data_IF_682526976599
#
_entry.id   IF_682526976599
#
_cell.length_a   1.000
_cell.length_b   1.000
_cell.length_c   1.000
_cell.angle_alpha   90.00
_cell.angle_beta   90.00
_cell.angle_gamma   90.00
#
_symmetry.space_group_name_H-M   'P 1'
#
loop_
_entity.id
_entity.type
_entity.pdbx_description
1 polymer ?
#
# COMPACT_ATOMS: atom_id res chain seq x y z
N UNK A 1 54.30 -0.37 -29.29
CA UNK A 1 53.44 -0.41 -27.87
C UNK A 1 52.85 1.02 -27.56
N UNK A 2 51.18 0.54 -28.37
CA UNK A 2 50.03 1.93 -28.23
C UNK A 2 49.31 0.87 -27.36
N UNK A 3 49.22 0.83 -25.82
CA UNK A 3 48.19 0.52 -25.06
C UNK A 3 46.47 1.20 -25.10
N UNK A 4 46.14 1.34 -26.15
CA UNK A 4 44.57 2.02 -26.04
C UNK A 4 43.76 0.93 -25.73
N UNK A 5 43.44 0.76 -24.44
CA UNK A 5 41.97 -0.02 -24.10
C UNK A 5 42.13 0.20 -22.41
N UNK A 6 41.87 1.50 -21.53
CA UNK A 6 41.43 1.75 -20.86
C UNK A 6 40.05 1.89 -20.53
N UNK A 7 39.42 0.75 -20.82
CA UNK A 7 37.98 0.69 -20.51
C UNK A 7 37.79 0.79 -19.33
N UNK A 8 36.67 2.22 -18.60
CA UNK A 8 36.20 2.28 -17.91
C UNK A 8 34.76 1.89 -17.87
N UNK A 9 34.95 0.47 -16.97
CA UNK A 9 34.18 -0.31 -16.85
C UNK A 9 32.95 0.00 -15.28
N UNK A 10 32.12 0.67 -15.92
CA UNK A 10 31.12 1.20 -14.87
C UNK A 10 30.42 -0.36 -14.05
N UNK A 11 30.84 -0.47 -12.99
CA UNK A 11 29.85 -1.72 -12.18
C UNK A 11 28.46 -1.20 -11.95
N UNK A 12 27.70 -1.46 -12.81
CA UNK A 12 26.46 -1.41 -12.20
C UNK A 12 25.72 -1.36 -10.55
N UNK A 13 26.20 -0.90 -9.44
CA UNK A 13 26.62 -1.49 -8.03
C UNK A 13 24.99 -0.84 -7.89
N UNK A 14 24.12 -1.94 -7.42
CA UNK A 14 23.09 -1.42 -6.82
C UNK A 14 23.23 -0.82 -5.33
N UNK A 15 22.60 0.10 -4.43
CA UNK A 15 22.82 0.79 -3.25
C UNK A 15 21.59 0.45 -2.98
N UNK A 16 21.57 -0.24 -1.61
CA UNK A 16 20.85 -0.13 -0.18
C UNK A 16 20.95 0.95 0.18
N UNK A 17 19.53 1.99 0.09
CA UNK A 17 19.59 3.07 0.99
C UNK A 17 18.20 2.44 1.56
N UNK A 18 18.26 3.60 2.74
CA UNK A 18 16.88 3.70 3.87
C UNK A 18 17.33 5.01 4.35
N UNK A 19 15.83 5.91 4.20
CA UNK A 19 15.70 7.08 5.01
C UNK A 19 14.92 7.26 5.62
N UNK A 20 14.25 8.01 6.56
CA UNK A 20 13.21 8.23 7.63
C UNK A 20 13.07 9.78 7.70
N UNK A 21 11.36 9.71 7.50
CA UNK A 21 10.57 11.26 6.97
C UNK A 21 9.51 11.43 8.40
N UNK A 22 9.57 12.34 8.57
CA UNK A 22 8.48 12.78 9.77
C UNK A 22 7.55 13.43 8.79
N UNK A 23 6.17 13.51 8.55
CA UNK A 23 5.58 14.48 8.16
C UNK A 23 4.38 14.50 8.85
N UNK A 24 3.41 15.29 8.13
CA UNK A 24 2.27 15.91 9.20
C UNK A 24 0.77 14.89 8.28
N UNK A 25 0.07 14.19 9.16
CA UNK A 25 -1.06 13.87 8.80
C UNK A 25 -2.37 15.71 8.90
N UNK A 26 -3.81 14.96 7.93
CA UNK A 26 -4.39 15.85 7.75
C UNK A 26 -5.49 16.63 9.04
N UNK A 27 -4.71 15.69 10.35
CA UNK A 27 -5.00 16.92 11.54
C UNK A 27 -3.55 17.41 12.02
N UNK A 28 -2.45 17.18 11.77
CA UNK A 28 -1.69 17.84 12.44
C UNK A 28 -0.79 16.95 13.24
N UNK A 29 -1.33 16.19 13.27
CA UNK A 29 -0.24 14.78 13.95
C UNK A 29 1.13 14.34 13.10
N UNK A 30 2.10 14.05 14.20
CA UNK A 30 3.66 13.36 13.06
C UNK A 30 3.27 11.90 13.22
N UNK A 31 3.67 11.63 11.67
CA UNK A 31 3.92 10.20 10.80
C UNK A 31 4.77 9.99 10.36
N UNK A 32 5.50 8.59 11.11
CA UNK A 32 6.63 8.48 10.85
C UNK A 32 7.00 7.06 9.01
N UNK A 33 7.52 8.13 8.41
CA UNK A 33 7.76 7.18 7.11
C UNK A 33 8.93 6.52 7.50
N UNK A 34 9.34 5.89 6.59
CA UNK A 34 10.80 4.79 6.04
C UNK A 34 10.23 4.38 4.67
N UNK A 35 11.83 4.99 3.96
CA UNK A 35 11.79 4.69 2.57
C UNK A 35 12.56 3.26 2.73
N UNK A 36 12.94 2.56 1.55
CA UNK A 36 14.20 1.60 1.45
C UNK A 36 14.07 1.43 -0.23
N UNK A 37 15.57 1.93 -0.90
CA UNK A 37 15.80 1.55 -1.95
C UNK A 37 16.81 -0.06 -2.12
N UNK A 38 16.85 -1.08 -3.01
CA UNK A 38 17.56 -1.65 -3.34
C UNK A 38 18.14 -1.47 -4.01
N UNK A 39 18.14 -0.28 -5.08
CA UNK A 39 18.60 -0.13 -6.40
C UNK A 39 19.59 1.69 -5.93
N UNK A 40 19.16 2.59 -5.73
CA UNK A 40 20.13 3.80 -6.09
C UNK A 40 19.44 4.62 -4.61
N UNK A 41 20.10 5.67 -4.75
CA UNK A 41 19.45 6.76 -3.63
C UNK A 41 18.35 7.69 -4.02
N UNK A 42 17.59 7.67 -3.30
CA UNK A 42 16.26 8.29 -3.36
C UNK A 42 15.69 9.37 -2.49
N UNK A 43 15.05 10.34 -3.04
CA UNK A 43 15.34 11.63 -2.02
C UNK A 43 13.94 12.28 -2.79
N UNK A 44 13.69 13.53 -2.11
CA UNK A 44 12.53 14.33 -1.82
C UNK A 44 11.37 14.12 -1.85
N UNK A 45 11.23 12.98 -0.73
CA UNK A 45 9.92 12.48 0.13
C UNK A 45 9.03 13.63 0.34
N UNK A 46 7.94 13.40 0.07
CA UNK A 46 7.03 14.29 0.44
C UNK A 46 5.48 12.70 0.64
N UNK A 47 4.71 13.67 1.78
CA UNK A 47 3.72 12.75 1.49
C UNK A 47 2.02 14.21 1.29
N UNK A 48 1.58 14.18 1.30
CA UNK A 48 0.22 15.17 0.77
C UNK A 48 -1.04 14.23 1.72
N UNK A 49 -1.23 14.88 2.58
CA UNK A 49 -2.46 14.30 3.13
C UNK A 49 -4.14 14.49 2.58
N UNK A 50 -3.75 15.48 2.03
CA UNK A 50 -5.16 15.96 0.88
C UNK A 50 -5.62 14.70 -0.06
N UNK A 51 -4.17 14.84 -0.58
CA UNK A 51 -4.34 13.90 -2.13
C UNK A 51 -4.40 12.19 -1.76
N UNK A 52 -3.31 12.41 -0.70
CA UNK A 52 -3.24 10.96 0.10
C UNK A 52 -2.46 10.26 -0.66
N UNK A 53 -1.35 10.84 -0.70
CA UNK A 53 -0.34 10.64 -2.16
C UNK A 53 1.05 10.27 -1.26
N UNK A 54 2.19 9.72 -1.44
CA UNK A 54 2.97 9.63 -1.04
C UNK A 54 4.15 9.92 -2.36
N UNK A 55 5.21 10.23 -2.39
CA UNK A 55 6.04 10.82 -3.74
C UNK A 55 7.23 10.74 -3.00
N UNK A 56 8.27 10.42 -4.00
CA UNK A 56 9.74 10.35 -4.05
C UNK A 56 10.36 9.95 -5.43
N UNK A 57 11.58 10.54 -5.71
CA UNK A 57 12.31 10.36 -6.48
C UNK A 57 13.79 9.79 -6.32
N UNK A 58 13.99 8.63 -7.71
CA UNK A 58 15.46 7.83 -7.54
C UNK A 58 16.05 8.54 -9.12
N UNK A 59 17.11 8.81 -9.24
CA UNK A 59 17.93 8.80 -10.62
C UNK A 59 18.14 7.92 -11.33
N UNK A 60 17.55 7.69 -12.67
CA UNK A 60 17.45 6.63 -13.63
C UNK A 60 18.26 6.68 -14.47
N UNK A 61 19.37 5.92 -15.11
CA UNK A 61 19.00 6.20 -16.58
C UNK A 61 18.83 4.98 -17.50
N UNK A 62 17.50 5.19 -18.26
CA UNK A 62 16.84 5.11 -19.55
C UNK A 62 17.69 4.57 -20.58
N UNK A 63 19.11 4.21 -20.66
CA UNK A 63 19.81 3.91 -22.21
C UNK A 63 19.83 2.24 -22.02
N UNK A 64 19.85 1.43 -23.26
CA UNK A 64 19.38 0.42 -23.19
C UNK A 64 20.81 -0.05 -22.31
N UNK A 65 21.68 -0.01 -22.38
CA UNK A 65 23.27 -0.66 -21.57
C UNK A 65 23.04 -0.80 -20.48
N UNK A 66 22.40 0.26 -19.63
CA UNK A 66 21.76 0.03 -17.83
C UNK A 66 20.89 -0.73 -18.37
N UNK A 67 19.69 -0.35 -18.61
CA UNK A 67 18.41 -1.19 -18.73
C UNK A 67 18.60 -2.66 -19.12
N UNK A 68 19.08 -3.15 -19.93
CA UNK A 68 19.57 -4.59 -19.98
C UNK A 68 20.37 -5.72 -19.09
N UNK A 69 20.68 -4.54 -18.00
CA UNK A 69 21.68 -4.50 -16.40
C UNK A 69 20.54 -5.33 -15.63
N UNK A 70 19.79 -4.65 -15.25
CA UNK A 70 18.85 -4.10 -14.61
C UNK A 70 17.88 -5.38 -14.18
N UNK A 71 17.86 -6.65 -12.73
CA UNK A 71 16.69 -7.48 -13.28
C UNK A 71 16.15 -7.01 -12.82
N UNK A 72 15.68 -5.97 -11.49
CA UNK A 72 14.49 -5.40 -10.67
C UNK A 72 14.94 -4.12 -10.69
N UNK A 73 14.31 -3.26 -10.24
CA UNK A 73 14.05 -2.09 -9.37
C UNK A 73 13.04 -2.86 -8.17
N UNK A 74 13.59 -2.02 -7.08
CA UNK A 74 12.66 -2.93 -5.93
C UNK A 74 12.73 -1.11 -4.97
N UNK A 75 11.61 -0.88 -4.49
CA UNK A 75 11.43 0.11 -3.52
C UNK A 75 10.18 -0.25 -2.46
N UNK A 76 10.27 0.16 -1.83
CA UNK A 76 9.57 0.04 -0.05
C UNK A 76 9.15 1.38 0.53
N UNK A 77 7.64 1.65 0.41
CA UNK A 77 7.40 2.48 1.57
C UNK A 77 6.65 2.16 2.69
N UNK A 78 7.31 2.20 3.77
CA UNK A 78 7.03 1.94 5.31
C UNK A 78 6.24 3.07 5.77
N UNK A 79 4.94 2.52 6.31
CA UNK A 79 4.43 3.32 7.12
C UNK A 79 3.32 3.40 8.68
N UNK A 80 2.76 3.23 9.46
CA UNK A 80 2.74 2.59 10.65
C UNK A 80 0.90 1.87 10.12
N UNK A 81 0.93 0.75 10.80
CA UNK A 81 0.52 -0.21 9.93
C UNK A 81 -1.26 0.24 10.46
N UNK A 82 -1.55 1.30 11.14
CA UNK A 82 -2.69 1.68 11.86
C UNK A 82 -2.83 3.24 11.76
N UNK A 83 -2.41 3.47 10.26
CA UNK A 83 -2.42 4.98 9.98
C UNK A 83 -3.34 5.39 8.84
N UNK A 84 -4.66 5.57 9.54
CA UNK A 84 -5.83 5.34 9.04
C UNK A 84 -6.14 6.49 7.77
N UNK A 85 -5.33 7.20 7.47
CA UNK A 85 -5.64 8.11 6.23
C UNK A 85 -4.39 7.13 4.88
N UNK A 86 -3.76 5.66 5.12
CA UNK A 86 -3.36 5.01 4.46
C UNK A 86 -3.52 3.61 4.54
N UNK A 87 -5.14 3.38 5.60
CA UNK A 87 -5.51 2.20 5.82
C UNK A 87 -6.54 1.69 4.89
N UNK A 88 -5.76 1.02 4.02
CA UNK A 88 -6.76 0.94 2.56
C UNK A 88 -6.51 -0.57 1.80
N UNK A 89 -7.19 -1.25 1.52
CA UNK A 89 -7.18 -2.33 0.85
C UNK A 89 -6.23 -2.34 -0.43
N UNK A 90 -6.25 -1.46 -1.20
CA UNK A 90 -5.14 -1.64 -2.08
C UNK A 90 -4.15 -0.06 -2.21
N UNK A 91 -3.32 -0.08 -3.49
CA UNK A 91 -2.74 1.47 -3.69
C UNK A 91 -2.67 1.18 -5.30
N UNK A 92 -2.42 2.32 -5.82
CA UNK A 92 -2.04 2.44 -6.87
C UNK A 92 -0.32 3.13 -7.15
N UNK A 93 0.67 2.34 -7.95
CA UNK A 93 1.00 2.89 -8.02
C UNK A 93 1.91 3.56 -9.41
N UNK A 94 2.43 5.12 -9.00
CA UNK A 94 3.29 5.46 -10.62
C UNK A 94 4.24 5.67 -10.71
N UNK A 95 5.18 5.58 -12.15
CA UNK A 95 6.43 6.22 -12.28
C UNK A 95 6.21 7.35 -13.66
N UNK A 96 6.78 8.67 -13.05
CA UNK A 96 6.99 9.49 -13.46
C UNK A 96 5.44 9.86 -14.05
N UNK A 97 3.95 9.70 -13.46
CA UNK A 97 3.04 9.81 -13.76
C UNK A 97 2.05 8.77 -14.62
N UNK A 98 2.89 7.66 -15.13
CA UNK A 98 2.32 6.39 -15.95
C UNK A 98 2.18 5.29 -14.86
N UNK A 99 0.37 4.84 -14.99
CA UNK A 99 0.05 3.48 -14.02
C UNK A 99 1.25 2.64 -14.28
N UNK A 100 1.45 2.17 -13.06
CA UNK A 100 2.25 0.63 -12.92
C UNK A 100 1.05 -0.11 -13.15
N UNK A 101 1.20 -1.25 -13.42
CA UNK A 101 0.42 -2.77 -13.22
C UNK A 101 0.38 -3.16 -11.60
N UNK A 102 -0.75 -3.45 -11.39
CA UNK A 102 -1.54 -3.70 -10.08
C UNK A 102 -0.30 -4.61 -9.27
N UNK A 103 0.83 -5.94 -10.09
CA UNK A 103 1.60 -6.78 -10.01
C UNK A 103 2.58 -6.42 -9.52
N UNK A 104 2.39 -4.71 -9.72
CA UNK A 104 4.55 -3.93 -9.73
C UNK A 104 4.36 -3.29 -7.98
N UNK A 105 2.49 -3.22 -6.99
CA UNK A 105 2.23 -2.83 -6.32
C UNK A 105 2.19 -4.02 -5.07
N UNK A 106 2.88 -3.81 -4.08
CA UNK A 106 2.52 -4.84 -3.62
C UNK A 106 2.02 -4.77 -1.74
N UNK A 107 1.41 -5.44 -0.95
CA UNK A 107 1.65 -4.51 0.33
C UNK A 107 2.01 -5.98 1.05
N UNK A 108 2.92 -5.89 2.10
CA UNK A 108 3.42 -6.63 3.20
C UNK A 108 3.06 -6.46 4.69
N UNK A 109 2.17 -6.82 5.29
CA UNK A 109 1.70 -6.67 6.50
C UNK A 109 2.73 -7.33 7.45
N UNK A 110 2.96 -8.35 7.24
CA UNK A 110 3.53 -9.29 7.87
C UNK A 110 5.34 -9.49 8.47
N UNK A 111 5.84 -8.77 7.52
CA UNK A 111 7.11 -8.65 7.51
C UNK A 111 7.92 -8.14 8.42
N UNK A 112 7.20 -6.93 9.03
CA UNK A 112 7.22 -5.73 10.10
C UNK A 112 5.99 -5.59 10.79
N UNK A 113 6.16 -5.52 12.61
CA UNK A 113 5.12 -5.92 13.13
C UNK A 113 4.23 -4.46 13.04
N UNK A 114 4.62 -3.40 13.26
CA UNK A 114 3.91 -2.00 13.25
C UNK A 114 3.95 -1.26 12.12
N UNK A 115 4.62 -1.89 11.33
CA UNK A 115 4.38 -1.07 9.67
C UNK A 115 3.83 -1.55 8.31
N UNK A 116 3.29 -1.38 7.95
CA UNK A 116 2.72 -1.74 6.63
C UNK A 116 3.99 -1.31 5.61
N UNK A 117 4.35 -2.21 4.66
CA UNK A 117 5.03 -2.24 3.68
C UNK A 117 4.85 -2.02 2.38
N UNK A 118 4.60 -1.18 1.15
CA UNK A 118 4.00 -1.33 -0.10
C UNK A 118 5.97 -1.22 -0.90
N UNK A 119 5.58 -2.53 -1.76
CA UNK A 119 6.59 -2.60 -2.57
C UNK A 119 6.18 -1.81 -4.09
N UNK A 120 7.62 -1.08 -4.69
CA UNK A 120 7.45 -1.37 -5.86
C UNK A 120 8.69 -2.20 -6.49
N UNK A 121 7.94 -3.51 -7.83
CA UNK A 121 8.51 -4.07 -8.04
C UNK A 121 8.56 -4.23 -9.27
N UNK A 122 9.74 -3.33 -10.08
CA UNK A 122 9.69 -2.69 -11.21
C UNK A 122 10.35 -3.94 -12.10
N UNK A 123 10.11 -5.16 -13.06
CA UNK A 123 10.77 -5.73 -13.60
C UNK A 123 11.62 -5.51 -15.16
N UNK A 124 12.25 -5.55 -16.16
CA UNK A 124 13.00 -5.22 -17.33
C UNK A 124 11.60 -4.88 -18.20
N UNK A 125 10.63 -5.64 -18.09
CA UNK A 125 9.74 -5.01 -19.13
C UNK A 125 8.67 -3.94 -18.76
N UNK A 126 8.66 -4.24 -17.55
CA UNK A 126 8.32 -2.77 -16.64
C UNK A 126 8.67 -1.86 -16.76
N UNK A 127 9.68 -1.58 -17.15
CA UNK A 127 11.03 -0.70 -17.30
C UNK A 127 10.44 -0.21 -18.97
N UNK A 128 10.97 -1.21 -19.72
CA UNK A 128 10.86 -0.66 -21.16
C UNK A 128 9.60 -0.36 -21.75
N UNK A 129 8.35 -1.23 -20.74
CA UNK A 129 6.88 -0.21 -20.80
C UNK A 129 6.72 0.84 -20.66
N UNK A 130 7.14 1.59 -19.53
CA UNK A 130 7.69 2.80 -19.06
C UNK A 130 7.79 3.78 -19.90
N UNK A 131 9.49 3.78 -20.46
CA UNK A 131 10.11 3.99 -21.12
C UNK A 131 9.37 4.09 -22.56
N UNK A 132 8.42 3.21 -23.38
CA UNK A 132 7.46 3.20 -24.21
C UNK A 132 6.71 4.15 -24.33
N UNK A 133 6.02 3.72 -22.98
CA UNK A 133 5.30 5.50 -22.58
C UNK A 133 5.39 6.96 -22.27
N UNK A 134 6.83 7.14 -21.88
CA UNK A 134 7.35 8.03 -21.96
C UNK A 134 7.33 9.09 -23.43
N UNK A 135 8.05 7.99 -24.13
CA UNK A 135 8.55 8.45 -25.99
C UNK A 135 7.17 8.24 -26.54
N UNK A 136 6.09 7.78 -26.09
CA UNK A 136 4.86 8.08 -26.75
C UNK A 136 3.81 9.50 -26.62
N UNK A 137 4.18 10.09 -25.70
CA UNK A 137 3.80 11.21 -25.22
C UNK A 137 4.63 12.94 -25.64
N UNK A 138 5.80 12.56 -26.69
CA UNK A 138 6.82 13.35 -27.10
C UNK A 138 7.51 13.99 -25.79
N UNK A 139 7.74 13.49 -25.14
CA UNK A 139 8.58 13.81 -24.11
C UNK A 139 9.99 13.46 -23.98
N UNK A 140 10.71 14.14 -23.59
CA UNK A 140 12.72 13.81 -23.40
C UNK A 140 12.03 12.83 -22.01
N UNK A 141 12.90 11.51 -22.44
CA UNK A 141 13.43 10.78 -21.12
C UNK A 141 13.97 11.04 -19.71
N UNK A 142 13.35 11.32 -18.55
CA UNK A 142 13.51 12.17 -17.40
C UNK A 142 14.88 11.01 -16.68
N UNK A 143 15.78 11.99 -16.50
CA UNK A 143 17.08 11.71 -15.46
C UNK A 143 16.36 11.17 -14.22
N UNK A 144 15.34 10.83 -13.74
CA UNK A 144 14.56 10.89 -12.47
C UNK A 144 13.28 9.53 -12.77
N UNK A 145 13.26 8.48 -11.96
CA UNK A 145 12.21 7.86 -11.98
C UNK A 145 11.55 9.08 -10.54
N UNK A 146 10.15 8.98 -10.79
CA UNK A 146 9.26 10.21 -9.74
C UNK A 146 8.26 9.00 -9.46
N UNK A 147 8.21 8.19 -8.27
CA UNK A 147 7.58 7.09 -7.66
C UNK A 147 6.23 8.26 -6.91
N UNK A 148 5.04 7.61 -7.20
CA UNK A 148 3.97 8.21 -6.41
C UNK A 148 3.13 6.68 -6.55
N UNK A 149 3.07 6.69 -4.84
CA UNK A 149 1.86 5.87 -4.09
C UNK A 149 0.46 6.75 -3.55
N UNK A 150 -0.46 5.95 -4.23
CA UNK A 150 -2.08 6.74 -4.06
C UNK A 150 -2.90 5.58 -3.10
N UNK A 151 -3.21 5.81 -2.20
CA UNK A 151 -4.47 4.79 -1.41
C UNK A 151 -5.57 4.47 -2.45
N UNK A 152 -6.28 3.54 -2.66
CA UNK A 152 -7.53 3.49 -3.28
C UNK A 152 -8.17 2.88 -2.56
N UNK A 153 -9.55 3.25 -2.41
CA UNK A 153 -10.79 2.79 -1.70
C UNK A 153 -11.57 1.83 -2.65
N UNK A 154 -11.00 1.25 -3.65
CA UNK A 154 -11.35 0.37 -4.63
C UNK A 154 -10.28 -0.69 -4.32
N UNK A 155 -10.80 -2.17 -3.75
CA UNK A 155 -9.98 -3.50 -3.53
C UNK A 155 -9.45 -3.84 -4.43
N UNK A 156 -8.08 -3.93 -4.43
CA UNK A 156 -7.26 -4.79 -5.56
C UNK A 156 -7.32 -6.12 -5.36
N UNK A 157 -8.84 -6.49 -5.53
CA UNK A 157 -8.88 -7.97 -5.15
C UNK A 157 -8.02 -8.88 -5.80
N UNK A 158 -7.57 -10.46 -5.76
CA UNK A 158 -7.69 -10.72 -4.50
C UNK A 158 -6.75 -9.76 -2.99
N UNK A 159 -7.09 -9.51 -2.09
CA UNK A 159 -5.84 -9.17 -1.05
C UNK A 159 -4.65 -10.49 -1.02
N UNK A 160 -3.49 -10.28 -0.56
CA UNK A 160 -2.79 -11.39 -0.26
C UNK A 160 -1.61 -10.86 0.94
N UNK A 161 -1.94 -11.83 1.26
CA UNK A 161 -0.75 -11.88 2.98
C UNK A 161 -0.35 -12.96 3.04
N UNK A 162 1.11 -13.04 3.19
CA UNK A 162 1.92 -14.14 4.15
C UNK A 162 1.80 -14.43 5.80
N UNK A 163 1.53 -15.54 5.85
CA UNK A 163 2.23 -15.72 7.40
C UNK A 163 3.76 -15.51 7.46
N UNK A 164 3.82 -14.51 9.12
CA UNK A 164 5.18 -14.52 9.22
C UNK A 164 6.51 -15.46 8.79
N UNK A 165 6.29 -16.88 9.07
CA UNK A 165 7.26 -18.06 8.47
C UNK A 165 7.23 -18.27 6.84
N UNK A 166 6.14 -17.45 5.90
CA UNK A 166 5.96 -17.87 4.80
C UNK A 166 5.48 -19.31 4.41
N UNK A 167 5.01 -19.84 5.27
CA UNK A 167 4.52 -21.13 5.01
C UNK A 167 3.30 -21.39 4.46
N UNK A 168 2.67 -20.16 4.54
CA UNK A 168 0.75 -19.99 4.17
C UNK A 168 0.76 -18.57 3.56
N UNK A 169 0.32 -18.43 2.54
CA UNK A 169 -0.38 -17.67 2.04
C UNK A 169 -2.04 -17.47 2.02
N UNK A 170 -2.48 -16.07 2.12
CA UNK A 170 -4.05 -16.43 2.48
C UNK A 170 -4.46 -14.88 1.24
N UNK A 171 -5.34 -15.43 0.81
CA UNK A 171 -5.71 -14.23 -0.42
C UNK A 171 -7.30 -14.23 -0.22
N UNK A 172 -7.52 -12.71 -0.05
CA UNK A 172 -8.84 -12.44 0.67
C UNK A 172 -9.70 -11.55 -0.51
N UNK A 173 -11.05 -11.92 -0.06
CA UNK A 173 -11.62 -11.00 -0.93
C UNK A 173 -12.84 -10.85 -0.46
N UNK A 174 -13.86 -9.31 -0.86
CA UNK A 174 -15.21 -9.62 -0.04
C UNK A 174 -16.27 -9.04 -0.94
N UNK A 175 -17.55 -9.07 -0.32
CA UNK A 175 -18.67 -8.60 -1.52
C UNK A 175 -19.77 -8.33 -0.40
N UNK A 176 -20.35 -6.60 -0.45
CA UNK A 176 -19.94 -5.71 -0.96
C UNK A 176 -18.36 -5.01 -1.48
N UNK A 177 -18.27 -4.32 -2.22
CA UNK A 177 -17.29 -3.66 -1.69
C UNK A 177 -16.61 -2.58 -1.32
N UNK A 178 -17.96 -1.55 -0.82
CA UNK A 178 -18.02 -0.76 0.18
C UNK A 178 -18.62 -2.17 1.35
N UNK A 179 -17.75 -1.62 2.35
CA UNK A 179 -18.27 -2.66 3.85
C UNK A 179 -19.00 -1.67 4.32
N UNK A 180 -20.54 -1.79 4.75
CA UNK A 180 -21.51 -0.41 5.38
C UNK A 180 -21.99 -0.89 6.72
N UNK A 181 -22.53 -0.43 7.81
CA UNK A 181 -23.34 -1.21 8.91
C UNK A 181 -24.94 -1.83 8.01
N UNK A 182 -25.14 -3.03 8.99
CA UNK A 182 -26.70 -3.32 8.52
C UNK A 182 -26.73 -4.22 7.19
N UNK A 183 -25.39 -3.91 6.24
CA UNK A 183 -25.19 -4.72 4.99
C UNK A 183 -24.45 -6.41 5.49
N UNK A 184 -24.75 -7.19 4.87
CA UNK A 184 -24.23 -8.65 4.98
C UNK A 184 -22.88 -8.69 3.93
N UNK A 185 -21.96 -8.89 4.40
CA UNK A 185 -20.50 -8.62 3.81
C UNK A 185 -20.33 -10.23 3.62
N UNK A 186 -19.54 -10.72 2.80
CA UNK A 186 -19.30 -11.82 2.39
C UNK A 186 -17.56 -11.68 1.66
N UNK A 187 -16.85 -12.34 2.74
CA UNK A 187 -15.35 -12.87 2.92
C UNK A 187 -15.02 -14.11 2.59
N UNK A 188 -14.56 -13.98 1.24
CA UNK A 188 -13.69 -15.24 0.49
C UNK A 188 -12.48 -15.03 0.35
N UNK A 189 -11.92 -16.52 1.06
CA UNK A 189 -10.90 -16.64 1.11
C UNK A 189 -10.10 -17.89 0.86
N UNK A 190 -8.72 -17.95 0.18
CA UNK A 190 -8.06 -19.05 -0.54
C UNK A 190 -6.90 -19.37 0.16
N UNK A 191 -6.48 -20.43 1.22
CA UNK A 191 -6.02 -20.77 2.07
C UNK A 191 -4.57 -21.38 0.97
N UNK A 192 -3.18 -20.96 0.52
CA UNK A 192 -2.38 -21.30 -0.22
C UNK A 192 -1.26 -22.19 0.62
N UNK A 193 -0.16 -22.87 -0.17
CA UNK A 193 0.96 -22.84 0.28
C UNK A 193 2.05 -21.73 -0.11
N UNK A 194 2.65 -21.22 0.80
CA UNK A 194 3.14 -19.96 0.65
C UNK A 194 4.48 -19.91 -0.32
N UNK A 195 5.00 -21.31 -0.50
CA UNK A 195 6.15 -21.45 -1.33
C UNK A 195 5.45 -22.02 -3.10
N UNK A 196 4.63 -22.23 -3.47
CA UNK A 196 3.90 -22.75 -4.58
C UNK A 196 2.90 -22.16 -5.05
N UNK A 197 2.16 -20.83 -4.13
CA UNK A 197 0.74 -20.42 -4.26
C UNK A 197 -0.07 -21.71 -4.67
N UNK A 198 -0.09 -22.82 -3.95
CA UNK A 198 -1.22 -23.68 -4.53
C UNK A 198 -2.60 -24.30 -3.28
N UNK A 199 -3.12 -24.01 -3.64
CA UNK A 199 -4.75 -24.32 -2.91
C UNK A 199 -4.45 -25.27 -1.51
N UNK A 200 -4.13 -24.83 -0.36
CA UNK A 200 -4.48 -26.07 0.84
C UNK A 200 -5.37 -26.85 1.29
N UNK A 201 -5.85 -27.75 0.45
CA UNK A 201 -7.07 -28.50 0.68
C UNK A 201 -6.81 -28.95 2.53
N UNK A 202 -8.05 -29.24 2.90
CA UNK A 202 -8.12 -29.25 4.38
C UNK A 202 -7.70 -28.58 5.33
N UNK A 203 -7.75 -27.08 4.83
CA UNK A 203 -6.63 -26.33 5.73
C UNK A 203 -7.77 -25.96 6.67
N UNK A 204 -7.39 -26.21 8.29
CA UNK A 204 -8.21 -25.70 8.94
C UNK A 204 -7.82 -24.06 9.81
N UNK A 205 -8.63 -23.28 10.41
CA UNK A 205 -8.40 -22.28 10.40
C UNK A 205 -9.56 -21.27 11.58
N UNK A 206 -8.92 -20.13 12.32
CA UNK A 206 -9.65 -19.51 12.83
C UNK A 206 -9.58 -18.06 11.99
N UNK A 207 -11.14 -17.54 11.96
CA UNK A 207 -11.50 -16.16 11.54
C UNK A 207 -11.61 -15.39 12.73
N UNK A 208 -10.90 -14.05 12.85
CA UNK A 208 -11.46 -13.07 13.75
C UNK A 208 -11.53 -12.01 12.97
N UNK A 209 -12.59 -11.02 13.51
CA UNK A 209 -12.83 -9.75 13.24
C UNK A 209 -12.50 -8.93 14.34
N UNK A 210 -11.18 -8.02 13.92
CA UNK A 210 -10.99 -7.36 15.19
C UNK A 210 -11.63 -5.74 14.87
N UNK A 211 -11.95 -4.83 16.09
CA UNK A 211 -12.08 -3.44 16.01
C UNK A 211 -12.06 -2.18 17.24
N UNK A 212 -11.41 -1.40 17.26
CA UNK A 212 -10.78 -0.79 18.45
C UNK A 212 -10.45 -1.54 19.78
N UNK A 213 -9.09 -2.43 18.68
CA UNK A 213 -8.53 -3.33 19.57
C UNK A 213 -8.97 -4.60 20.27
N UNK A 214 -10.56 -4.79 20.26
CA UNK A 214 -11.44 -5.39 20.85
C UNK A 214 -11.77 -6.58 19.34
N UNK A 215 -11.58 -7.78 19.82
CA UNK A 215 -12.58 -8.80 18.84
C UNK A 215 -14.10 -8.62 19.20
N UNK A 216 -14.07 -8.48 18.10
CA UNK A 216 -16.10 -8.38 17.78
C UNK A 216 -16.71 -9.61 17.05
N UNK A 217 -15.83 -10.55 16.58
CA UNK A 217 -16.23 -11.87 15.67
C UNK A 217 -15.20 -12.73 16.07
N UNK A 218 -15.40 -14.19 16.35
CA UNK A 218 -14.31 -15.00 16.29
C UNK A 218 -15.40 -16.68 15.62
N UNK A 219 -14.41 -17.43 14.80
CA UNK A 219 -14.91 -18.08 14.15
C UNK A 219 -14.22 -19.39 13.70
N UNK A 220 -14.47 -20.63 13.65
CA UNK A 220 -13.08 -21.61 13.08
C UNK A 220 -14.39 -21.97 11.80
N UNK A 221 -13.43 -22.88 11.23
CA UNK A 221 -13.64 -23.63 9.69
C UNK A 221 -12.58 -24.72 9.10
N UNK A 222 -12.55 -24.98 8.42
CA UNK A 222 -11.77 -25.57 7.38
C UNK A 222 -12.08 -25.48 5.95
N UNK A 223 -11.16 -25.16 5.26
CA UNK A 223 -10.84 -25.17 4.07
C UNK A 223 -11.00 -26.44 2.69
N UNK A 224 -12.70 -26.99 2.45
CA UNK A 224 -11.77 -28.12 2.72
C UNK A 224 -10.90 -28.39 0.95
N UNK A 225 -11.54 -27.41 0.01
CA UNK A 225 -10.74 -27.27 -0.92
C UNK A 225 -10.18 -26.44 -1.52
N UNK A 226 -9.39 -25.84 -0.31
CA UNK A 226 -8.30 -24.95 -0.34
C UNK A 226 -8.80 -23.29 -0.24
N UNK A 227 -10.39 -23.48 -0.52
CA UNK A 227 -10.86 -21.91 -0.16
C UNK A 227 -12.51 -22.44 0.82
N UNK A 228 -12.62 -21.07 1.40
CA UNK A 228 -13.93 -20.78 2.12
C UNK A 228 -14.59 -19.91 1.91
N UNK A 229 -15.71 -19.24 2.48
CA UNK A 229 -16.22 -17.97 3.13
C UNK A 229 -16.64 -18.13 4.66
N UNK A 230 -16.84 -16.61 5.07
CA UNK A 230 -17.42 -15.98 6.08
C UNK A 230 -18.51 -15.04 5.60
N UNK A 231 -19.22 -15.13 6.72
CA UNK A 231 -20.44 -13.74 6.25
C UNK A 231 -20.32 -13.17 7.29
N UNK A 232 -20.40 -11.73 8.07
CA UNK A 232 -20.57 -11.00 8.68
C UNK A 232 -21.31 -9.70 8.98
N UNK A 233 -22.51 -9.06 9.74
CA UNK A 233 -23.14 -7.88 9.03
C UNK A 233 -22.81 -7.01 10.30
N UNK A 234 -22.14 -5.94 10.10
CA UNK A 234 -21.58 -4.92 11.19
C UNK A 234 -22.51 -4.22 11.64
N UNK A 235 -22.59 -3.65 12.80
CA UNK A 235 -23.94 -2.98 13.45
C UNK A 235 -23.25 -1.51 13.30
N UNK A 236 -24.46 -0.65 13.72
CA UNK A 236 -24.05 0.90 13.89
C UNK A 236 -22.79 1.31 14.46
N UNK A 237 -22.55 0.75 15.31
CA UNK A 237 -21.45 1.09 16.49
C UNK A 237 -19.76 0.90 15.80
N UNK A 238 -19.79 -0.42 14.80
CA UNK A 238 -19.06 -1.18 14.57
C UNK A 238 -18.53 -0.56 12.79
N UNK A 239 -18.13 0.70 13.00
CA UNK A 239 -17.48 1.46 12.43
C UNK A 239 -15.89 1.73 12.02
N UNK A 240 -15.52 2.29 11.23
CA UNK A 240 -13.97 2.34 11.51
C UNK A 240 -13.12 1.50 11.28
N UNK A 241 -11.46 1.75 11.14
CA UNK A 241 -10.33 1.23 10.73
C UNK A 241 -11.24 -0.69 11.97
N UNK A 242 -10.94 -1.48 10.54
CA UNK A 242 -11.39 -2.88 11.43
C UNK A 242 -10.05 -3.99 10.69
N UNK A 243 -10.18 -4.86 11.21
CA UNK A 243 -8.48 -6.26 10.84
C UNK A 243 -9.69 -7.62 10.90
N UNK A 244 -9.08 -7.28 10.08
CA UNK A 244 -9.23 -9.37 9.81
C UNK A 244 -8.08 -10.57 10.23
N UNK A 245 -8.30 -10.62 11.07
CA UNK A 245 -7.44 -12.15 11.49
C UNK A 245 -7.23 -13.54 11.28
N UNK A 246 -6.29 -14.05 10.48
CA UNK A 246 -6.78 -15.79 10.31
C UNK A 246 -5.69 -16.32 11.29
N UNK A 247 -6.10 -16.88 11.91
CA UNK A 247 -5.31 -17.59 13.24
C UNK A 247 -5.08 -19.18 13.20
N UNK A 248 -4.48 -19.87 13.80
CA UNK A 248 -4.23 -20.81 14.08
C UNK A 248 -3.93 -22.07 12.67
N UNK A 249 -3.80 -21.00 11.78
CA UNK A 249 -3.76 -21.90 10.45
C UNK A 249 -3.27 -23.15 9.90
N UNK A 250 -3.79 -24.30 10.25
CA UNK A 250 -3.49 -25.60 9.65
C UNK A 250 -3.25 -26.22 11.44
N UNK A 251 -3.75 -25.86 12.47
CA UNK A 251 -3.04 -26.01 13.64
C UNK A 251 -1.34 -25.71 13.90
N UNK A 252 -0.85 -24.66 13.12
CA UNK A 252 0.29 -24.67 13.66
C UNK A 252 0.29 -23.55 14.28
N UNK A 253 -0.22 -22.62 14.64
CA UNK A 253 -0.20 -21.36 15.66
C UNK A 253 -0.04 -20.42 14.86
N UNK A 254 0.55 -20.62 13.54
CA UNK A 254 0.54 -19.16 12.40
C UNK A 254 -0.59 -18.13 12.30
N UNK A 255 -0.38 -17.01 12.12
CA UNK A 255 -1.24 -16.34 12.03
C UNK A 255 -1.28 -15.40 10.55
N UNK A 256 -1.96 -14.23 9.87
CA UNK A 256 -1.78 -13.49 8.79
C UNK A 256 -2.67 -12.52 9.16
N UNK A 257 -3.15 -11.17 8.90
CA UNK A 257 -4.07 -9.94 9.19
C UNK A 257 -4.51 -9.36 7.56
N UNK A 258 -5.11 -8.79 7.68
CA UNK A 258 -5.83 -8.00 6.54
C UNK A 258 -6.55 -6.61 6.99
N UNK A 259 -5.67 -5.42 6.82
CA UNK A 259 -6.55 -4.08 7.43
C UNK A 259 -7.78 -3.24 6.16
N UNK A 260 -8.40 -2.90 6.81
CA UNK A 260 -9.59 -2.16 5.79
C UNK A 260 -10.54 -1.50 6.69
N UNK A 261 -11.34 -0.51 5.91
CA UNK A 261 -12.81 0.41 6.51
C UNK A 261 -13.99 -0.03 6.99
N UNK A 262 -14.91 -0.27 7.61
CA UNK A 262 -15.96 -0.13 7.60
C UNK A 262 -16.57 1.20 7.61
N UNK A 263 -17.39 1.94 6.41
CA UNK A 263 -17.75 2.94 6.30
C UNK A 263 -19.17 3.04 6.52
N UNK A 264 -19.42 4.28 8.00
CA UNK A 264 -20.57 4.84 8.41
C UNK A 264 -22.15 4.90 7.25
N UNK A 265 -22.87 4.39 7.67
CA UNK A 265 -24.37 4.50 6.54
C UNK A 265 -24.52 5.56 6.31
N UNK A 266 -23.94 6.89 6.41
CA UNK A 266 -23.73 8.17 5.83
C UNK A 266 -23.70 8.24 4.45
N UNK A 267 -24.66 7.58 3.55
CA UNK A 267 -23.89 7.38 2.27
C UNK A 267 -22.95 8.86 1.84
N UNK A 268 -22.37 8.56 0.82
CA UNK A 268 -21.22 9.20 -0.09
C UNK A 268 -21.19 11.01 0.22
N UNK A 269 -22.36 11.33 0.39
CA UNK A 269 -22.88 12.54 0.26
C UNK A 269 -22.01 13.28 1.56
N UNK A 270 -22.43 12.57 3.06
CA UNK A 270 -21.78 13.23 4.22
C UNK A 270 -20.03 13.29 4.03
N UNK A 271 -19.65 12.74 3.02
CA UNK A 271 -17.64 12.38 3.18
C UNK A 271 -17.51 14.11 2.28
N UNK A 272 -17.84 13.78 1.25
CA UNK A 272 -18.23 15.11 0.56
C UNK A 272 -18.20 16.31 1.42
N UNK A 273 -19.66 16.37 2.13
CA UNK A 273 -19.68 17.38 3.38
C UNK A 273 -18.49 17.88 4.36
N UNK A 274 -18.15 16.58 4.61
CA UNK A 274 -17.29 16.62 5.46
C UNK A 274 -16.02 17.21 5.20
N UNK A 275 -15.37 16.82 3.69
CA UNK A 275 -14.58 17.70 2.55
C UNK A 275 -14.80 19.25 2.70
N UNK A 276 -15.90 19.38 2.28
CA UNK A 276 -16.34 20.55 1.44
C UNK A 276 -16.73 21.96 2.38
N UNK A 277 -17.19 21.05 4.35
CA UNK A 277 -16.73 21.96 5.35
C UNK A 277 -15.54 22.49 5.86
N UNK A 278 -14.51 21.18 5.58
CA UNK A 278 -12.94 21.98 6.43
C UNK A 278 -12.78 22.83 5.32
N UNK A 279 -13.40 23.14 4.00
CA UNK A 279 -12.83 23.94 3.26
C UNK A 279 -13.88 25.42 3.55
N UNK A 280 -14.52 25.23 3.99
CA UNK A 280 -15.30 26.58 4.62
C UNK A 280 -15.24 27.46 5.59
N UNK A 281 -14.60 26.44 6.55
CA UNK A 281 -13.97 26.89 8.23
C UNK A 281 -12.34 27.36 7.93
N UNK A 282 -12.20 26.92 6.53
CA UNK A 282 -10.40 27.44 6.38
C UNK A 282 -10.44 29.33 5.50
N UNK A 283 -11.71 29.25 4.83
CA UNK A 283 -11.82 30.29 4.55
C UNK A 283 -12.60 31.73 5.29
N UNK A 284 -13.39 30.93 6.61
CA UNK A 284 -13.76 31.80 7.53
C UNK A 284 -12.42 32.46 8.22
N UNK A 285 -11.26 31.67 8.38
CA UNK A 285 -10.28 31.43 9.38
C UNK A 285 -8.92 32.43 8.66
N UNK A 286 -8.88 32.10 7.35
CA UNK A 286 -8.03 33.21 6.46
C UNK A 286 -8.60 34.69 6.59
N UNK A 287 -10.07 34.96 6.64
CA UNK A 287 -10.39 36.40 6.67
C UNK A 287 -10.73 37.22 8.22
N UNK A 288 -10.50 36.45 9.04
CA UNK A 288 -10.13 36.99 10.40
C UNK A 288 -8.85 36.92 10.90
N UNK A 289 -8.15 36.58 10.44
CA UNK A 289 -6.45 36.81 10.25
C UNK A 289 -6.00 37.92 10.21
N UNK A 290 -6.07 38.89 9.55
CA UNK A 290 -5.76 39.34 8.85
C UNK A 290 -6.41 41.22 9.82
N UNK A 291 -6.72 41.19 10.43
CA UNK A 291 -7.80 42.47 11.61
C UNK A 291 -6.82 42.68 12.78
N UNK A 292 -6.02 42.25 13.71
CA UNK A 292 -5.43 42.17 14.51
C UNK A 292 -3.56 41.68 14.43
N UNK A 293 -2.65 42.85 14.00
CA UNK A 293 -1.38 43.51 15.00
C UNK A 293 -1.95 44.66 14.28
N UNK A 294 -2.00 45.78 15.38
CA UNK A 294 -1.02 47.04 15.05
C UNK A 294 -1.14 47.51 16.46
N UNK A 295 -0.70 48.11 17.28
CA UNK A 295 0.00 48.67 18.13
C UNK A 295 -0.13 47.85 19.67
N UNK A 296 0.76 47.64 20.36
CA UNK A 296 1.52 48.95 21.37
C UNK A 296 2.98 47.65 21.91
#
# INVERSE_FOLDING_TARGET
NIIEDSGVYNADLSIVETTEHIQKDSEGNDVKFRLKSYFDKISQFQYDPISKEVSFEMAFDWTEKQMSHIPVIHEEVHFPKQFGEFLYPSYTGKVNGIDLFKASVTIDDYTEEDERIVHFVLLQDHLNFLKNQIKKSDQPLPEKMIFTLSASDEPGFPLTAFTKSEDFQIDLSWAPAEIQPGVKTNFIFTIRDGKTGEPMRSSDYTFVIVQNGNEIHRSTGTAQVGGDFKQYEFGEEETGPTIIRFENIRNTGQETEFGFVVAPEFGSIIMLMLALSIIAVIFMTKQNSFVFKTNI
#
